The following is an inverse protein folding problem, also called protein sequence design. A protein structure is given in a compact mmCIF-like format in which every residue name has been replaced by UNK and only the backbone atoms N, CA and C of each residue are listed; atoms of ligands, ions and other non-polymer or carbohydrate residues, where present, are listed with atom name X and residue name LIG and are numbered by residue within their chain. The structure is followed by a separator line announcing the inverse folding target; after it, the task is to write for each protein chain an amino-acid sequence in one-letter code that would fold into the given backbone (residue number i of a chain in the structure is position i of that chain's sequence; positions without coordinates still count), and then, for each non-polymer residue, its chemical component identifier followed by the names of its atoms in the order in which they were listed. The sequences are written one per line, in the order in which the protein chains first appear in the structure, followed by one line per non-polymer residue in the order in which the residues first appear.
data_IF_180047948372
#
_entry.id   IF_180047948372
#
_cell.length_a   1.000
_cell.length_b   1.000
_cell.length_c   1.000
_cell.angle_alpha   90.00
_cell.angle_beta   90.00
_cell.angle_gamma   90.00
#
_symmetry.space_group_name_H-M   'P 1'
#
loop_
_entity.id
_entity.type
_entity.pdbx_description
1 polymer ?
#
# COMPACT_ATOMS: atom_id res chain seq x y z
N UNK A 1 2.81 14.11 10.15
CA UNK A 1 2.49 14.10 8.70
C UNK A 1 2.02 12.65 8.41
N UNK A 2 1.58 12.51 7.48
CA UNK A 2 0.81 11.33 7.11
C UNK A 2 1.73 10.04 6.55
N UNK A 3 1.65 9.05 7.40
CA UNK A 3 2.65 7.85 7.30
C UNK A 3 2.17 6.93 6.50
N UNK A 4 2.57 6.21 5.36
CA UNK A 4 2.35 5.44 4.51
C UNK A 4 3.43 4.29 4.71
N UNK A 5 2.80 3.13 5.08
CA UNK A 5 3.97 1.81 4.79
C UNK A 5 3.85 1.38 3.59
N UNK A 6 5.14 0.84 2.74
CA UNK A 6 4.76 0.56 1.66
C UNK A 6 5.49 -1.06 1.54
N UNK A 7 5.01 -1.98 0.68
CA UNK A 7 5.16 -3.27 1.27
C UNK A 7 5.77 -4.22 -0.32
N UNK A 8 6.81 -4.24 -0.67
CA UNK A 8 7.15 -4.93 -1.72
C UNK A 8 8.22 -6.05 -1.48
N UNK A 9 8.40 -6.70 -2.10
CA UNK A 9 9.67 -7.46 -2.70
C UNK A 9 10.52 -7.27 -2.96
N UNK A 10 10.15 -6.26 -4.16
CA UNK A 10 11.25 -5.70 -5.43
C UNK A 10 11.59 -5.04 -4.91
N UNK A 11 12.88 -4.56 -4.33
CA UNK A 11 13.60 -3.41 -3.90
C UNK A 11 13.33 -2.18 -4.66
N UNK A 12 13.72 -2.29 -6.18
CA UNK A 12 13.30 -1.16 -6.98
C UNK A 12 12.09 -0.44 -7.01
N UNK A 13 10.89 -1.14 -7.03
CA UNK A 13 9.45 -0.91 -6.86
C UNK A 13 9.46 -0.22 -5.64
N UNK A 14 9.96 -1.11 -4.63
CA UNK A 14 9.58 -0.44 -3.49
C UNK A 14 10.29 1.04 -2.97
N UNK A 15 11.66 1.00 -3.89
CA UNK A 15 12.21 2.43 -3.63
C UNK A 15 11.49 3.37 -4.23
N UNK A 16 11.28 3.11 -5.34
CA UNK A 16 10.89 3.59 -6.22
C UNK A 16 9.41 4.71 -5.97
N UNK A 17 8.50 3.89 -5.06
CA UNK A 17 7.00 4.32 -4.57
C UNK A 17 7.23 5.00 -3.29
N UNK A 18 8.67 4.19 -2.64
CA UNK A 18 8.86 5.46 -1.62
C UNK A 18 9.36 6.59 -2.08
N UNK A 19 10.29 6.84 -2.95
CA UNK A 19 10.49 8.36 -3.41
C UNK A 19 9.48 8.70 -3.88
N UNK A 20 8.28 8.45 -4.89
CA UNK A 20 7.50 9.14 -5.64
C UNK A 20 6.48 9.60 -4.36
N UNK A 21 5.80 9.20 -2.90
CA UNK A 21 5.17 9.46 -1.92
C UNK A 21 5.98 10.24 -0.96
N UNK A 22 7.51 10.26 -1.02
CA UNK A 22 8.18 11.65 -0.41
C UNK A 22 8.50 12.58 -0.95
N UNK A 23 8.54 12.62 -2.26
CA UNK A 23 8.29 13.58 -3.10
C UNK A 23 7.00 14.08 -2.87
N UNK A 24 5.69 13.77 -2.53
CA UNK A 24 4.35 14.28 -2.18
C UNK A 24 3.77 14.62 -1.00
N UNK A 25 4.89 14.37 0.00
CA UNK A 25 4.85 14.97 0.96
C UNK A 25 4.60 14.27 2.49
N UNK A 26 4.43 13.05 2.03
CA UNK A 26 4.29 11.77 2.61
C UNK A 26 5.70 11.55 3.76
N UNK A 27 5.58 10.99 4.81
CA UNK A 27 6.59 10.01 5.48
C UNK A 27 6.49 8.58 5.18
N UNK A 28 7.25 7.82 4.53
CA UNK A 28 7.06 6.78 3.89
C UNK A 28 8.44 5.27 4.85
N UNK A 29 7.49 4.56 5.23
CA UNK A 29 8.19 3.29 5.54
C UNK A 29 8.28 2.25 4.86
N UNK A 30 9.16 1.60 4.75
CA UNK A 30 9.37 0.20 3.60
C UNK A 30 9.35 -1.20 4.44
N UNK A 31 8.84 -1.95 3.65
CA UNK A 31 9.07 -3.53 4.22
C UNK A 31 9.14 -4.57 3.01
N UNK A 32 9.88 -5.34 3.01
CA UNK A 32 10.24 -6.60 2.26
C UNK A 32 9.01 -7.64 2.04
N UNK A 33 8.15 -7.70 2.57
CA UNK A 33 7.60 -8.91 2.85
C UNK A 33 6.34 -8.36 3.68
N UNK A 34 5.51 -9.46 3.55
CA UNK A 34 4.02 -9.13 4.85
C UNK A 34 4.43 -9.62 6.14
N UNK A 35 5.12 -10.29 6.48
CA UNK A 35 5.26 -10.48 7.92
C UNK A 35 6.01 -9.14 8.69
N UNK A 36 7.40 -8.79 7.97
CA UNK A 36 8.05 -7.79 8.58
C UNK A 36 6.85 -6.18 8.22
N UNK A 37 6.06 -6.01 7.48
CA UNK A 37 4.97 -5.02 7.44
C UNK A 37 4.18 -5.08 8.41
N UNK A 38 3.41 -6.49 9.06
CA UNK A 38 2.77 -6.40 10.25
C UNK A 38 3.63 -6.46 11.50
N UNK A 39 4.97 -6.69 11.10
CA UNK A 39 5.80 -6.40 12.98
C UNK A 39 5.96 -4.79 12.94
N UNK A 40 6.12 -4.16 11.59
CA UNK A 40 6.05 -2.92 11.69
C UNK A 40 5.00 -1.90 12.22
N UNK A 41 3.32 -2.43 11.77
CA UNK A 41 2.30 -1.74 11.88
C UNK A 41 2.25 -2.21 13.09
N UNK A 42 2.68 -3.61 14.00
CA UNK A 42 2.00 -3.48 15.31
C UNK A 42 3.05 -2.57 15.87
N UNK A 43 4.60 -2.55 15.66
CA UNK A 43 5.23 -1.51 16.41
C UNK A 43 4.23 0.14 16.35
N UNK A 44 4.31 0.44 15.38
CA UNK A 44 3.79 1.84 15.18
C UNK A 44 2.69 1.88 14.14
N UNK A 45 1.55 2.14 14.01
CA UNK A 45 0.38 2.06 12.55
C UNK A 45 0.84 3.27 11.81
N UNK A 46 0.25 3.24 10.71
CA UNK A 46 0.63 4.11 9.64
C UNK A 46 -1.04 4.29 8.90
N UNK A 47 -0.91 5.56 8.64
CA UNK A 47 -2.09 6.03 8.30
C UNK A 47 -2.62 5.19 6.50
N UNK A 48 -1.78 4.77 6.05
CA UNK A 48 -1.76 3.87 4.74
C UNK A 48 -1.12 2.78 4.66
N UNK A 49 -1.27 1.24 4.05
CA UNK A 49 -0.73 0.41 3.72
C UNK A 49 -0.63 0.33 2.30
N UNK A 50 0.18 0.26 1.83
CA UNK A 50 0.30 -0.13 0.34
C UNK A 50 0.63 -1.13 0.24
N UNK A 51 0.22 -2.61 -0.37
CA UNK A 51 1.02 -3.43 -0.25
C UNK A 51 1.13 -4.33 -1.92
N UNK A 52 2.08 -4.78 -2.32
CA UNK A 52 2.09 -5.22 -3.88
C UNK A 52 0.88 -6.72 -3.25
N UNK A 53 0.29 -7.55 -4.23
CA UNK A 53 -0.63 -8.36 -3.97
C UNK A 53 0.51 -9.77 -4.26
N UNK A 54 1.63 -9.59 -4.94
CA UNK A 54 2.49 -10.93 -6.17
C UNK A 54 3.64 -11.14 -5.17
N UNK A 55 3.61 -11.03 -4.10
CA UNK A 55 5.17 -11.30 -3.23
C UNK A 55 4.73 -12.91 -2.92
N UNK A 56 6.70 -13.58 -2.55
CA UNK A 56 6.64 -15.45 -2.82
C UNK A 56 6.41 -14.92 -0.93
N UNK A 57 5.92 -16.04 -0.35
CA UNK A 57 5.83 -17.02 0.97
C UNK A 57 4.36 -16.55 1.75
N UNK A 58 4.06 -15.33 2.27
CA UNK A 58 2.98 -14.54 2.26
C UNK A 58 2.49 -13.73 1.35
N UNK A 59 1.17 -14.25 1.03
CA UNK A 59 1.05 -13.52 -0.65
C UNK A 59 0.53 -12.17 -0.40
N UNK A 60 -0.12 -11.11 -0.52
CA UNK A 60 -0.36 -9.65 -0.55
C UNK A 60 -1.89 -10.29 -0.07
N UNK A 61 -2.75 -11.20 -0.26
CA UNK A 61 -3.95 -11.29 0.05
C UNK A 61 -4.05 -11.49 1.73
N UNK A 62 -3.03 -12.55 1.79
CA UNK A 62 -2.91 -12.88 3.46
C UNK A 62 -2.52 -11.77 4.34
N UNK A 63 -1.15 -11.03 3.50
CA UNK A 63 -1.15 -9.64 3.84
C UNK A 63 -2.20 -8.83 4.29
N UNK A 64 -2.90 -8.42 3.45
CA UNK A 64 -4.46 -7.65 3.09
C UNK A 64 -5.13 -7.99 4.45
N UNK A 65 -5.44 -9.59 4.62
CA UNK A 65 -6.15 -9.94 5.34
C UNK A 65 -6.26 -9.52 7.08
N UNK A 66 -4.83 -9.73 7.12
CA UNK A 66 -4.34 -10.03 8.66
C UNK A 66 -4.13 -8.14 9.10
N UNK A 67 -3.68 -7.25 8.21
CA UNK A 67 -3.54 -6.36 8.69
C UNK A 67 -4.80 -5.75 9.12
N UNK A 68 -5.93 -5.47 8.17
CA UNK A 68 -7.45 -5.54 8.14
C UNK A 68 -7.53 -5.95 9.51
N UNK A 69 -7.03 -6.85 9.96
CA UNK A 69 -8.05 -7.89 11.32
C UNK A 69 -7.15 -6.96 12.53
N UNK A 70 -5.77 -6.96 12.65
CA UNK A 70 -5.01 -6.06 13.31
C UNK A 70 -5.87 -4.59 13.42
N UNK A 71 -5.38 -3.94 12.60
CA UNK A 71 -5.95 -2.93 12.49
C UNK A 71 -7.15 -2.53 12.01
N UNK A 72 -8.21 -2.34 12.10
CA UNK A 72 -9.50 -2.22 11.14
C UNK A 72 -9.76 -0.88 10.47
N UNK A 73 -9.37 0.12 11.16
CA UNK A 73 -9.40 1.12 10.42
C UNK A 73 -8.20 1.43 9.66
N UNK A 74 -7.44 0.81 9.28
CA UNK A 74 -6.30 1.01 8.21
C UNK A 74 -6.48 0.48 7.17
N UNK A 75 -6.58 1.98 6.33
CA UNK A 75 -6.56 1.66 4.72
C UNK A 75 -5.74 1.04 4.09
N UNK A 76 -5.50 -0.11 3.13
CA UNK A 76 -4.87 -0.72 2.64
C UNK A 76 -5.43 -0.46 0.50
N UNK A 77 -4.06 0.22 0.27
CA UNK A 77 -4.78 -0.11 -1.23
C UNK A 77 -3.40 -1.00 -1.61
N UNK A 78 -3.85 -1.90 -2.58
CA UNK A 78 -3.25 -3.10 -2.90
C UNK A 78 -2.59 -3.12 -4.77
N UNK A 79 -1.54 -3.77 -4.75
CA UNK A 79 -1.01 -3.33 -6.32
C UNK A 79 -0.59 -4.60 -6.67
N UNK A 80 -0.65 -5.03 -8.08
CA UNK A 80 -0.46 -6.11 -8.54
C UNK A 80 -0.10 -6.18 -10.07
N UNK A 81 0.98 -6.94 -10.18
CA UNK A 81 0.86 -6.88 -11.84
C UNK A 81 -0.20 -7.96 -12.53
N UNK A 82 -0.90 -8.73 -11.75
CA UNK A 82 -2.18 -9.34 -11.93
C UNK A 82 -2.11 -10.13 -13.27
N UNK A 83 -2.32 -9.63 -14.61
CA UNK A 83 -2.10 -10.43 -15.40
C UNK A 83 -1.11 -11.90 -15.75
N UNK A 84 -0.30 -11.66 -15.06
CA UNK A 84 1.15 -12.63 -15.50
C UNK A 84 1.14 -14.30 -15.13
N UNK A 85 -0.64 -14.57 -13.98
CA UNK A 85 -0.74 -16.15 -14.11
C UNK A 85 -1.99 -16.09 -14.54
N UNK A 86 -2.51 -15.33 -14.73
CA UNK A 86 -4.19 -15.53 -15.34
C UNK A 86 -5.07 -15.14 -14.57
N UNK A 87 -4.02 -14.31 -12.84
CA UNK A 87 -5.40 -14.19 -11.95
C UNK A 87 -6.10 -12.66 -12.54
N UNK A 88 -7.03 -12.41 -13.43
CA UNK A 88 -7.72 -11.83 -14.19
C UNK A 88 -8.34 -11.06 -12.59
N UNK A 89 -8.63 -11.62 -11.90
CA UNK A 89 -9.82 -10.64 -11.10
C UNK A 89 -9.53 -10.71 -9.55
N UNK A 90 -8.11 -10.42 -9.88
CA UNK A 90 -7.36 -9.84 -7.99
C UNK A 90 -7.39 -8.43 -7.89
N UNK A 91 -8.17 -7.91 -8.43
CA UNK A 91 -8.92 -6.56 -7.73
C UNK A 91 -9.65 -6.79 -7.57
N UNK A 92 -10.59 -7.63 -7.96
CA UNK A 92 -12.06 -7.80 -7.50
C UNK A 92 -11.57 -8.44 -6.05
N UNK A 93 -10.47 -9.40 -5.62
CA UNK A 93 -10.42 -10.30 -4.83
C UNK A 93 -10.19 -9.45 -3.53
N UNK A 94 -8.97 -8.01 -3.71
CA UNK A 94 -8.65 -7.79 -3.48
C UNK A 94 -9.46 -6.38 -2.70
N UNK A 95 -10.73 -5.84 -3.44
CA UNK A 95 -11.72 -4.98 -2.86
C UNK A 95 -12.48 -5.53 -2.06
N UNK A 96 -12.59 -7.18 -2.37
CA UNK A 96 -13.12 -8.02 -1.20
C UNK A 96 -13.09 -7.96 -0.12
N UNK A 97 -11.61 -8.52 -0.09
CA UNK A 97 -11.03 -8.51 1.61
C UNK A 97 -10.77 -7.07 2.08
N UNK A 98 -11.46 -6.02 1.04
CA UNK A 98 -11.29 -4.80 2.03
C UNK A 98 -10.55 -3.53 1.66
N UNK A 99 -9.46 -4.11 0.48
CA UNK A 99 -8.70 -2.51 0.24
C UNK A 99 -9.32 -1.73 -0.53
N UNK A 100 -9.09 -0.30 0.13
CA UNK A 100 -9.58 0.89 -0.61
C UNK A 100 -9.45 0.76 -2.11
N UNK A 101 -8.59 0.60 -2.42
CA UNK A 101 -7.92 0.86 -3.97
C UNK A 101 -6.98 -0.76 -4.81
N UNK A 102 -7.23 -0.42 -5.86
CA UNK A 102 -6.43 -1.72 -6.11
C UNK A 102 -5.93 -1.86 -7.78
N UNK A 103 -4.54 -1.37 -8.01
CA UNK A 103 -4.08 -0.96 -9.18
C UNK A 103 -2.89 -1.25 -9.82
N UNK A 104 -3.17 -1.66 -10.87
CA UNK A 104 -2.26 -2.50 -12.03
C UNK A 104 -1.16 -2.14 -12.68
N UNK A 105 -0.06 -2.72 -12.14
CA UNK A 105 0.94 -2.10 -12.55
C UNK A 105 1.00 -2.81 -14.27
N UNK A 106 1.50 -2.22 -15.13
CA UNK A 106 2.46 -0.44 -14.54
C UNK A 106 1.66 0.57 -14.67
N UNK A 107 2.06 1.49 -13.80
CA UNK A 107 1.52 2.62 -13.57
C UNK A 107 2.71 3.80 -13.67
N UNK A 108 1.93 4.94 -13.56
CA UNK A 108 2.69 6.15 -13.20
C UNK A 108 2.62 6.93 -12.25
N UNK A 109 3.43 7.65 -11.92
CA UNK A 109 3.55 8.26 -10.81
C UNK A 109 2.09 9.31 -10.23
N UNK A 110 1.52 9.64 -11.12
CA UNK A 110 0.07 10.35 -11.01
C UNK A 110 -0.75 9.15 -10.71
N UNK A 111 -1.08 8.43 -10.92
CA UNK A 111 -2.01 7.13 -10.68
C UNK A 111 -1.80 6.38 -9.18
N UNK A 112 0.02 6.56 -9.17
CA UNK A 112 -0.38 6.21 -7.50
C UNK A 112 -0.44 7.00 -6.30
N UNK A 113 -0.44 8.67 -6.73
CA UNK A 113 -0.64 9.66 -5.71
C UNK A 113 -2.25 10.06 -5.93
N UNK A 114 -2.92 9.97 -6.81
CA UNK A 114 -4.07 10.00 -6.96
C UNK A 114 -4.80 9.22 -6.25
N UNK A 115 -4.41 7.77 -6.34
CA UNK A 115 -4.96 6.83 -5.43
C UNK A 115 -5.05 6.78 -3.83
N UNK A 116 -3.71 7.30 -3.69
CA UNK A 116 -3.56 7.48 -2.17
C UNK A 116 -4.00 8.96 -1.57
N UNK A 117 -4.22 9.87 -2.22
CA UNK A 117 -4.80 11.09 -2.02
C UNK A 117 -6.17 10.89 -2.10
N UNK A 118 -6.57 9.98 -2.51
CA UNK A 118 -8.00 9.68 -2.32
C UNK A 118 -8.38 8.92 -1.44
N UNK A 119 -7.68 8.46 -0.59
CA UNK A 119 -7.82 7.90 0.87
C UNK A 119 -7.24 8.51 1.79
N UNK A 120 -6.12 9.20 1.92
CA UNK A 120 -5.87 9.83 2.71
C UNK A 120 -5.01 10.75 2.14
N UNK A 121 -5.41 11.81 2.03
CA UNK A 121 -5.22 13.49 1.20
C UNK A 121 -4.08 14.24 1.70
N UNK A 122 -3.08 14.46 2.00
CA UNK A 122 -2.17 15.18 2.15
C UNK A 122 -2.32 16.34 2.92
N UNK A 123 -1.52 17.16 3.47
CA UNK A 123 -2.12 18.50 3.97
C UNK A 123 -1.11 19.18 2.95
N UNK A 124 -2.36 19.72 2.43
CA UNK A 124 -1.69 21.04 1.49
C UNK A 124 -1.34 22.38 2.27
N UNK A 125 -1.90 22.52 3.00
CA UNK A 125 -1.96 23.81 3.55
C UNK A 125 -0.77 24.10 4.29
N UNK A 126 -0.53 22.65 4.93
CA UNK A 126 0.77 22.61 6.08
C UNK A 126 -0.03 23.20 7.21
N UNK A 127 -1.23 23.55 7.04
CA UNK A 127 -1.68 23.74 8.24
C UNK A 127 -2.50 22.69 8.97
N UNK A 128 -2.78 21.49 7.81
CA UNK A 128 -3.38 21.20 8.44
C UNK A 128 -4.36 20.75 8.50
N UNK A 129 -4.04 19.23 8.37
CA UNK A 129 -4.81 17.99 8.19
C UNK A 129 -5.11 18.26 9.53
N UNK A 130 -5.65 18.59 10.15
CA UNK A 130 -6.19 17.89 11.57
C UNK A 130 -7.15 17.23 11.64
#
# INVERSE_FOLDING_TARGET
MIEVLVVDDDALMRGLLAEWLSEAGYRVRQAENGANALRMLRSRPAALLITDMDMPGRDGAQTLDDARRMLPGLPVNAISGGARDGRQNWAATALKLGAAKALAKPFERHDLLAAVEEVVPRDKSGAVCV
#
